data_IF_784899592638
#
_entry.id   IF_784899592638
#
_cell.length_a   1.000
_cell.length_b   1.000
_cell.length_c   1.000
_cell.angle_alpha   90.00
_cell.angle_beta   90.00
_cell.angle_gamma   90.00
#
_symmetry.space_group_name_H-M   'P 1'
#
loop_
_entity.id
_entity.type
_entity.pdbx_description
1 polymer ?
#
# COMPACT_ATOMS: atom_id res chain seq x y z
N UNK A 1 12.64 5.00 -6.82
CA UNK A 1 11.35 6.42 -6.45
C UNK A 1 11.77 7.58 -5.78
N UNK A 2 11.34 8.67 -6.70
CA UNK A 2 11.36 10.15 -5.69
C UNK A 2 11.50 9.43 -4.12
N UNK A 3 12.05 9.66 -3.17
CA UNK A 3 12.23 9.88 -1.59
C UNK A 3 10.96 11.33 -1.21
N UNK A 4 11.15 12.76 -2.00
CA UNK A 4 10.57 13.80 -1.27
C UNK A 4 8.78 13.66 -2.08
N UNK A 5 8.42 12.15 -2.36
CA UNK A 5 7.07 12.81 -2.60
C UNK A 5 6.15 11.45 -1.77
N UNK A 6 5.11 12.14 -0.82
CA UNK A 6 4.97 13.32 -0.93
C UNK A 6 5.43 14.38 -0.46
N UNK A 7 5.61 15.78 -0.65
CA UNK A 7 6.72 16.53 -0.17
C UNK A 7 6.65 17.24 1.46
N UNK A 8 4.94 16.92 1.69
CA UNK A 8 4.27 17.40 2.97
C UNK A 8 3.42 15.85 3.12
N UNK A 9 4.05 14.82 4.16
CA UNK A 9 3.44 13.46 4.44
C UNK A 9 2.72 13.95 5.43
N UNK A 10 1.59 12.68 5.62
CA UNK A 10 0.06 13.00 6.30
C UNK A 10 0.82 12.30 7.91
N UNK A 11 -0.89 12.56 8.52
CA UNK A 11 -0.15 12.12 9.99
C UNK A 11 1.11 12.86 10.56
N UNK A 12 1.21 13.77 10.57
CA UNK A 12 2.49 14.71 11.24
C UNK A 12 3.88 13.84 11.37
N UNK A 13 3.61 12.88 10.05
CA UNK A 13 5.48 12.24 9.52
C UNK A 13 6.52 13.26 9.51
N UNK A 14 7.56 13.01 9.37
CA UNK A 14 8.48 14.00 9.07
C UNK A 14 9.02 13.98 7.27
N UNK A 15 8.73 15.51 6.72
CA UNK A 15 9.46 15.28 5.40
C UNK A 15 10.66 14.50 5.25
N UNK A 16 11.11 14.06 3.58
CA UNK A 16 12.49 13.93 3.18
C UNK A 16 13.20 14.92 3.38
N UNK A 17 14.37 14.72 4.14
CA UNK A 17 15.55 15.98 4.46
C UNK A 17 16.54 15.46 3.15
N UNK A 18 17.30 15.94 2.32
CA UNK A 18 18.14 15.62 1.77
C UNK A 18 19.15 17.25 1.57
N UNK A 19 20.54 16.93 2.19
CA UNK A 19 21.61 17.74 2.43
C UNK A 19 22.59 17.41 1.73
N UNK A 20 23.66 17.73 1.07
CA UNK A 20 25.02 17.89 0.94
C UNK A 20 26.33 18.47 1.72
N UNK A 21 27.17 17.24 2.03
CA UNK A 21 27.92 17.17 2.96
C UNK A 21 28.95 17.42 2.44
N UNK A 22 29.95 18.76 2.01
CA UNK A 22 31.14 19.17 1.86
C UNK A 22 31.82 18.27 2.64
N UNK A 23 32.78 17.24 1.78
CA UNK A 23 34.55 16.98 2.58
C UNK A 23 35.62 17.64 2.09
N UNK A 24 35.54 18.19 0.96
CA UNK A 24 36.40 19.18 0.35
C UNK A 24 35.76 19.74 -0.70
N UNK A 25 35.68 21.07 -0.76
CA UNK A 25 34.95 22.17 -1.86
C UNK A 25 35.86 21.77 -3.07
N UNK A 26 35.11 21.67 -4.23
CA UNK A 26 35.62 21.21 -5.64
C UNK A 26 35.97 19.53 -6.04
N UNK A 27 36.05 18.63 -4.65
CA UNK A 27 36.84 17.47 -4.96
C UNK A 27 35.83 16.22 -4.45
N UNK A 28 35.28 16.50 -3.36
CA UNK A 28 34.22 15.44 -2.23
C UNK A 28 33.42 15.84 -1.58
N UNK A 29 32.50 15.39 -1.99
CA UNK A 29 30.78 15.45 -1.53
C UNK A 29 30.00 14.08 -0.98
N UNK A 30 29.28 14.18 -0.38
CA UNK A 30 28.60 13.06 0.55
C UNK A 30 27.06 13.69 0.52
N UNK A 31 26.50 12.49 -0.23
CA UNK A 31 24.88 12.56 0.46
C UNK A 31 24.06 12.08 1.67
N UNK A 32 23.59 12.91 2.20
CA UNK A 32 22.58 12.42 3.49
C UNK A 32 21.56 12.48 3.53
N UNK A 33 20.96 11.47 4.13
CA UNK A 33 19.39 11.76 4.25
C UNK A 33 18.77 11.62 5.50
N UNK A 34 17.59 12.23 5.73
CA UNK A 34 17.18 11.86 6.67
C UNK A 34 15.56 11.60 6.59
N UNK A 35 15.42 10.22 7.04
CA UNK A 35 13.59 9.98 6.31
C UNK A 35 13.00 8.78 7.61
N UNK A 36 11.89 9.52 7.68
CA UNK A 36 11.01 8.25 8.23
C UNK A 36 10.44 7.29 7.09
N UNK A 37 10.35 6.55 7.38
CA UNK A 37 10.25 4.96 6.22
C UNK A 37 8.64 5.20 5.72
N UNK A 38 7.72 5.64 6.38
CA UNK A 38 6.20 5.51 6.66
C UNK A 38 5.98 7.17 5.60
N UNK A 39 7.18 8.15 5.16
CA UNK A 39 6.75 9.28 4.64
C UNK A 39 6.33 9.27 3.16
N UNK A 40 6.53 8.16 2.52
CA UNK A 40 6.60 7.98 0.93
C UNK A 40 5.78 6.70 -0.18
N UNK A 41 6.69 5.96 -0.59
CA UNK A 41 6.39 4.48 -0.93
C UNK A 41 6.63 3.74 -0.08
N UNK A 42 6.37 2.87 0.45
CA UNK A 42 6.40 2.33 1.92
C UNK A 42 5.94 1.01 1.94
N UNK A 43 6.31 -0.02 2.46
CA UNK A 43 6.00 -1.50 2.65
C UNK A 43 5.86 -0.97 4.06
N UNK A 44 4.63 -1.65 5.02
CA UNK A 44 4.53 -1.81 6.45
C UNK A 44 4.88 -3.18 7.14
N UNK A 45 6.06 -3.12 7.74
CA UNK A 45 6.20 -4.37 8.57
C UNK A 45 4.96 -4.66 9.81
N UNK A 46 4.90 -5.69 10.13
CA UNK A 46 4.05 -6.50 11.37
C UNK A 46 4.47 -5.23 12.58
N UNK A 47 5.10 -4.52 12.73
CA UNK A 47 5.30 -4.15 13.62
C UNK A 47 4.61 -2.42 13.49
N UNK A 48 4.62 -2.31 12.56
CA UNK A 48 3.63 -0.78 12.19
C UNK A 48 2.61 -0.63 12.98
N UNK A 49 1.75 -1.34 13.04
CA UNK A 49 0.26 -1.26 13.75
C UNK A 49 -0.37 -2.32 14.35
N UNK A 50 -0.77 -2.58 15.97
CA UNK A 50 -1.36 -2.96 16.69
C UNK A 50 -2.99 -3.34 16.63
N UNK A 51 -3.16 -4.11 17.18
CA UNK A 51 -4.35 -4.03 17.20
C UNK A 51 -5.05 -3.79 18.74
N UNK A 52 -5.39 -2.32 17.99
CA UNK A 52 -5.76 -1.05 19.10
C UNK A 52 -6.35 -2.22 20.65
N UNK A 53 -7.79 -2.79 20.34
CA UNK A 53 -7.75 -3.16 21.60
C UNK A 53 -7.32 -3.93 22.87
N UNK A 54 -6.58 -4.67 22.01
CA UNK A 54 -5.37 -5.71 22.64
C UNK A 54 -4.31 -5.23 22.64
N UNK A 55 -3.25 -4.31 22.42
CA UNK A 55 -1.95 -3.95 22.28
C UNK A 55 -0.97 -4.52 21.46
N UNK A 56 -1.34 -5.49 20.82
CA UNK A 56 -1.11 -7.10 20.63
C UNK A 56 -0.54 -6.79 19.04
N UNK A 57 0.40 -7.03 18.30
CA UNK A 57 0.70 -7.35 16.50
C UNK A 57 0.77 -8.49 16.57
N UNK A 58 1.07 -8.95 15.36
CA UNK A 58 0.90 -10.17 14.81
C UNK A 58 1.67 -11.33 15.24
N UNK A 59 1.41 -11.99 15.42
CA UNK A 59 1.67 -13.75 16.09
C UNK A 59 2.22 -13.32 18.09
N UNK A 60 1.18 -12.23 18.50
CA UNK A 60 1.80 -12.06 19.66
C UNK A 60 2.51 -11.60 20.14
N UNK A 61 3.21 -10.64 19.10
CA UNK A 61 3.97 -9.61 19.43
C UNK A 61 3.68 -8.54 20.14
N UNK A 62 4.23 -7.89 21.49
CA UNK A 62 4.15 -6.74 21.95
C UNK A 62 5.29 -5.74 21.77
N UNK A 63 4.93 -4.40 22.90
CA UNK A 63 5.56 -3.62 22.74
C UNK A 63 7.11 -3.66 23.06
N UNK A 64 7.14 -4.46 24.11
CA UNK A 64 8.59 -4.81 24.74
C UNK A 64 9.15 -5.59 23.66
N UNK A 65 8.61 -6.43 22.84
CA UNK A 65 9.29 -6.93 22.04
C UNK A 65 10.33 -6.33 20.92
N UNK A 66 9.48 -4.76 20.70
CA UNK A 66 9.98 -3.98 20.01
C UNK A 66 10.74 -2.69 20.47
N UNK A 67 10.95 -2.22 21.81
CA UNK A 67 11.69 -1.25 22.74
C UNK A 67 12.22 -1.99 23.80
N UNK A 68 12.96 -1.38 24.66
CA UNK A 68 13.55 -1.87 25.65
C UNK A 68 14.12 -2.44 25.61
N UNK A 69 14.69 -3.07 26.93
CA UNK A 69 15.94 -4.09 27.69
C UNK A 69 15.72 -5.23 26.79
N UNK A 70 14.45 -5.74 26.48
CA UNK A 70 13.69 -7.27 26.47
C UNK A 70 13.59 -7.14 24.45
N UNK A 71 13.82 -6.13 23.80
CA UNK A 71 13.66 -6.10 22.06
C UNK A 71 14.19 -7.08 21.77
N UNK A 72 13.97 -7.59 20.70
CA UNK A 72 14.18 -8.21 20.04
C UNK A 72 14.04 -8.20 18.10
N UNK A 73 13.80 -8.85 17.46
CA UNK A 73 13.79 -9.01 16.40
C UNK A 73 12.38 -9.72 15.50
N UNK A 74 11.46 -10.05 16.38
CA UNK A 74 10.53 -10.32 16.33
C UNK A 74 9.13 -9.03 15.18
N UNK A 75 8.83 -9.56 13.95
CA UNK A 75 8.06 -9.18 13.31
C UNK A 75 8.68 -7.58 12.15
N UNK A 76 9.76 -7.86 12.66
CA UNK A 76 10.52 -6.63 11.96
C UNK A 76 11.15 -6.67 10.68
N UNK A 77 10.92 -5.57 9.61
CA UNK A 77 10.76 -5.47 8.68
C UNK A 77 12.17 -6.23 7.69
N UNK A 78 13.66 -6.15 8.62
CA UNK A 78 14.56 -6.93 7.69
C UNK A 78 14.68 -8.20 7.42
N UNK A 79 13.80 -8.82 7.87
CA UNK A 79 13.41 -10.70 7.42
C UNK A 79 12.86 -10.04 6.13
N UNK A 80 12.76 -9.42 5.55
CA UNK A 80 12.07 -9.53 4.14
C UNK A 80 13.16 -8.67 3.38
N UNK A 81 13.72 -7.77 4.10
CA UNK A 81 14.88 -7.53 3.25
C UNK A 81 16.10 -8.21 2.85
N UNK A 82 16.25 -9.34 3.69
CA UNK A 82 17.48 -10.54 3.44
C UNK A 82 16.80 -11.00 1.50
N UNK A 83 15.59 -11.06 1.43
CA UNK A 83 15.28 -11.73 0.00
C UNK A 83 14.99 -10.75 -0.88
N UNK A 84 14.90 -9.59 -0.30
CA UNK A 84 13.51 -9.08 -1.34
C UNK A 84 12.10 -9.30 -1.28
N UNK A 85 11.32 -8.59 -1.63
CA UNK A 85 9.70 -8.81 -2.29
C UNK A 85 9.59 -8.94 -3.56
N UNK A 86 9.79 -10.42 -4.15
CA UNK A 86 9.24 -10.60 -5.82
C UNK A 86 8.04 -11.70 -5.41
N UNK A 87 6.85 -11.37 -6.72
CA UNK A 87 6.07 -11.97 -6.58
C UNK A 87 5.27 -11.72 -7.87
N UNK A 88 3.91 -12.20 -8.31
CA UNK A 88 2.81 -12.14 -8.83
C UNK A 88 2.09 -10.88 -8.59
N UNK A 89 2.10 -9.99 -9.32
CA UNK A 89 1.19 -8.90 -8.83
C UNK A 89 -0.67 -8.95 -10.10
N UNK A 90 -1.12 -8.20 -9.04
CA UNK A 90 -3.03 -8.07 -9.90
C UNK A 90 -3.12 -6.76 -9.62
N UNK A 91 -3.40 -6.36 -10.14
CA UNK A 91 -3.87 -4.58 -10.44
C UNK A 91 -5.09 -4.35 -10.58
N UNK A 92 -6.23 -4.01 -9.52
CA UNK A 92 -6.94 -3.15 -10.04
C UNK A 92 -7.63 -1.94 -10.24
N UNK A 93 -7.42 -1.07 -11.86
CA UNK A 93 -7.11 0.28 -11.76
C UNK A 93 -8.55 1.28 -11.45
N UNK A 94 -9.05 1.00 -10.41
CA UNK A 94 -10.17 1.39 -9.78
C UNK A 94 -10.38 2.85 -10.44
N UNK A 95 -9.51 3.68 -10.10
CA UNK A 95 -9.59 4.97 -10.51
C UNK A 95 -9.85 5.05 -12.58
N UNK A 96 -9.37 4.23 -13.34
CA UNK A 96 -9.69 4.42 -14.67
C UNK A 96 -11.53 3.93 -15.06
N UNK A 97 -11.45 2.92 -14.07
CA UNK A 97 -12.73 2.40 -13.97
C UNK A 97 -13.75 2.98 -13.80
N UNK A 98 -13.34 4.11 -12.36
CA UNK A 98 -14.38 5.13 -12.47
C UNK A 98 -14.63 6.17 -13.17
N UNK A 99 -13.37 6.63 -13.50
CA UNK A 99 -13.80 7.97 -14.87
C UNK A 99 -14.26 7.00 -16.35
N UNK A 100 -14.13 5.84 -16.25
CA UNK A 100 -14.86 5.45 -17.35
C UNK A 100 -16.36 4.93 -17.10
N UNK A 101 -17.04 4.98 -16.18
CA UNK A 101 -17.70 5.05 -15.43
C UNK A 101 -19.11 6.30 -14.81
N UNK A 102 -17.97 7.15 -15.12
CA UNK A 102 -18.73 8.94 -14.37
C UNK A 102 -19.09 8.63 -12.87
N UNK A 103 -18.14 7.54 -11.99
CA UNK A 103 -18.51 7.21 -11.05
C UNK A 103 -17.35 8.66 -10.42
N UNK A 104 -18.16 9.68 -9.41
CA UNK A 104 -17.57 10.42 -8.46
C UNK A 104 -16.42 9.85 -7.16
N UNK A 105 -15.79 10.02 -7.21
CA UNK A 105 -14.27 9.10 -6.44
C UNK A 105 -13.36 10.36 -5.78
N UNK A 106 -13.61 11.10 -4.68
CA UNK A 106 -12.66 12.17 -4.42
C UNK A 106 -11.13 11.21 -3.41
N UNK A 107 -10.18 11.32 -3.65
CA UNK A 107 -9.15 10.55 -2.87
C UNK A 107 -8.80 10.94 -1.65
N UNK A 108 -9.14 12.57 -1.20
CA UNK A 108 -9.07 13.51 -0.57
C UNK A 108 -10.26 13.85 0.79
N UNK A 109 -11.23 13.06 0.09
CA UNK A 109 -12.34 12.73 1.02
C UNK A 109 -12.53 11.27 1.04
N UNK A 110 -13.04 11.08 2.39
CA UNK A 110 -13.80 9.53 2.78
C UNK A 110 -14.70 8.95 1.94
N UNK A 111 -14.22 8.56 0.92
CA UNK A 111 -14.62 7.59 -0.17
C UNK A 111 -14.52 6.27 0.38
N UNK A 112 -15.51 5.37 0.19
CA UNK A 112 -15.00 4.24 0.33
C UNK A 112 -15.41 3.09 -1.32
N UNK A 113 -14.59 2.15 -1.46
CA UNK A 113 -14.21 1.49 -3.01
C UNK A 113 -15.19 -0.27 -2.16
N UNK A 114 -15.97 -0.19 -2.43
CA UNK A 114 -16.51 -1.79 -1.91
C UNK A 114 -15.95 -3.16 -2.94
N UNK A 115 -16.11 -3.87 -2.02
CA UNK A 115 -16.34 -4.93 -3.02
C UNK A 115 -16.70 -5.44 -4.04
N UNK A 116 -17.84 -4.96 -4.47
CA UNK A 116 -18.61 -4.84 -5.62
C UNK A 116 -17.79 -3.92 -6.62
N UNK A 117 -17.57 -2.76 -6.30
CA UNK A 117 -16.95 -1.99 -6.71
C UNK A 117 -15.40 -2.62 -7.30
N UNK A 118 -14.57 -3.43 -6.62
CA UNK A 118 -13.66 -3.76 -7.15
C UNK A 118 -14.21 -5.38 -7.75
N UNK A 119 -14.80 -6.04 -7.79
CA UNK A 119 -15.59 -6.90 -8.13
C UNK A 119 -15.76 -6.90 -9.84
N UNK A 120 -16.48 -5.22 -9.86
CA UNK A 120 -16.98 -4.59 -10.92
C UNK A 120 -15.55 -4.34 -12.02
N UNK A 121 -14.93 -3.67 -11.48
CA UNK A 121 -13.73 -3.12 -12.02
C UNK A 121 -12.86 -4.13 -12.50
N UNK A 122 -12.52 -5.46 -11.84
CA UNK A 122 -11.65 -6.31 -11.82
C UNK A 122 -12.60 -7.14 -13.45
N UNK A 123 -13.67 -7.37 -13.07
CA UNK A 123 -14.63 -7.99 -14.58
C UNK A 123 -14.21 -6.61 -15.85
N UNK A 124 -14.25 -5.44 -15.23
CA UNK A 124 -14.50 -4.32 -16.57
C UNK A 124 -12.96 -4.74 -16.89
N UNK A 125 -11.91 -5.42 -16.58
CA UNK A 125 -10.61 -5.53 -16.74
C UNK A 125 -10.39 -6.80 -17.60
N UNK A 126 -11.60 -8.05 -17.50
CA UNK A 126 -11.42 -9.00 -17.74
C UNK A 126 -11.01 -9.92 -16.68
N UNK A 127 -10.65 -9.83 -15.44
CA UNK A 127 -10.06 -9.86 -13.99
C UNK A 127 -11.11 -10.62 -13.46
N UNK A 128 -11.38 -12.05 -12.80
CA UNK A 128 -12.33 -12.03 -11.79
C UNK A 128 -11.43 -12.69 -10.55
N UNK A 129 -11.48 -11.69 -9.71
CA UNK A 129 -11.21 -11.20 -8.66
C UNK A 129 -11.00 -12.33 -7.47
N UNK A 130 -11.92 -13.67 -8.08
CA UNK A 130 -12.16 -14.65 -6.59
C UNK A 130 -10.85 -15.72 -7.06
N UNK A 131 -10.57 -16.29 -5.22
CA UNK A 131 -9.77 -17.40 -5.90
C UNK A 131 -9.38 -18.08 -6.84
N UNK A 132 -8.14 -18.69 -6.82
CA UNK A 132 -8.29 -19.96 -8.28
C UNK A 132 -9.15 -20.99 -7.52
N UNK A 133 -9.29 -21.64 -6.12
CA UNK A 133 -10.11 -22.47 -5.78
C UNK A 133 -11.89 -21.92 -6.06
N UNK A 134 -12.30 -21.04 -6.38
CA UNK A 134 -13.51 -20.66 -6.53
C UNK A 134 -13.89 -20.53 -8.17
N UNK A 135 -12.80 -20.71 -8.86
CA UNK A 135 -12.82 -20.48 -10.60
C UNK A 135 -12.80 -19.07 -10.95
N UNK A 136 -12.22 -18.37 -9.95
CA UNK A 136 -11.30 -16.75 -10.26
C UNK A 136 -9.89 -17.08 -10.79
N UNK A 137 -9.37 -15.99 -11.21
CA UNK A 137 -7.77 -15.25 -11.36
C UNK A 137 -7.17 -15.17 -10.08
N UNK A 138 -7.16 -15.04 -9.37
CA UNK A 138 -6.12 -14.83 -7.66
C UNK A 138 -5.60 -16.10 -7.38
N UNK A 139 -4.39 -16.07 -7.08
CA UNK A 139 -3.47 -17.17 -6.70
C UNK A 139 -2.84 -16.92 -5.78
N UNK A 140 -2.86 -17.84 -5.01
CA UNK A 140 -2.19 -18.00 -3.76
C UNK A 140 -0.53 -16.93 -3.60
N UNK A 141 -1.12 -16.78 -2.85
CA UNK A 141 0.82 -15.32 -2.78
C UNK A 141 1.19 -15.07 -4.06
N UNK A 142 -0.37 -14.24 -4.33
CA UNK A 142 -0.58 -12.63 -4.90
C UNK A 142 -0.42 -11.37 -4.36
N UNK A 143 0.17 -10.64 -4.61
CA UNK A 143 0.32 -9.26 -4.38
C UNK A 143 -0.80 -8.71 -4.96
N UNK A 144 -1.92 -8.03 -4.37
CA UNK A 144 -2.80 -7.12 -4.68
C UNK A 144 -2.17 -5.47 -4.68
N UNK A 145 -2.47 -4.84 -6.19
CA UNK A 145 -2.75 -3.45 -6.15
C UNK A 145 -3.80 -3.07 -6.23
N UNK A 146 -4.40 -1.66 -5.57
CA UNK A 146 -5.55 -1.03 -6.39
C UNK A 146 -4.89 0.28 -6.34
N UNK A 147 -5.15 0.53 -7.77
CA UNK A 147 -5.17 2.03 -7.96
C UNK A 147 -6.31 3.21 -7.58
N UNK A 148 -6.43 3.54 -6.39
CA UNK A 148 -7.76 4.37 -6.16
C UNK A 148 -7.49 6.04 -6.84
N UNK A 149 -6.37 6.28 -7.26
CA UNK A 149 -6.59 7.61 -8.17
C UNK A 149 -5.31 8.92 -7.33
N UNK A 150 -4.79 8.46 -6.04
CA UNK A 150 -4.57 9.73 -5.09
C UNK A 150 -3.84 10.00 -5.94
N UNK A 151 -2.27 9.14 -6.17
CA UNK A 151 -1.27 9.85 -6.89
C UNK A 151 -1.43 11.18 -8.25
N UNK A 152 -2.80 10.60 -8.81
CA UNK A 152 -3.28 11.32 -10.12
C UNK A 152 -3.57 12.92 -9.32
N UNK A 153 -4.44 12.74 -8.18
CA UNK A 153 -5.15 14.06 -7.82
C UNK A 153 -4.00 14.76 -6.67
N UNK A 154 -2.69 13.78 -6.33
CA UNK A 154 -1.54 14.79 -5.92
C UNK A 154 -0.88 15.20 -7.12
N UNK A 155 -0.89 15.28 -7.74
CA UNK A 155 0.29 15.89 -9.19
C UNK A 155 -0.62 16.64 -10.15
N UNK A 156 -1.97 16.49 -9.91
CA UNK A 156 -3.29 17.75 -10.54
C UNK A 156 -3.01 18.87 -9.79
N UNK A 157 -2.70 18.86 -7.91
CA UNK A 157 -2.39 19.99 -6.91
C UNK A 157 -1.11 21.06 -7.04
N UNK A 158 -1.71 22.15 -6.54
CA UNK A 158 -0.31 22.73 -6.45
C UNK A 158 0.47 22.22 -5.14
N UNK A 159 1.33 22.98 -5.05
CA UNK A 159 2.98 22.85 -3.72
C UNK A 159 1.62 23.15 -2.31
N UNK A 160 1.08 24.31 -2.76
CA UNK A 160 0.14 24.54 -1.23
C UNK A 160 -0.83 23.94 -1.65
N UNK A 161 -1.58 23.44 -1.91
CA UNK A 161 -2.42 22.77 -1.69
C UNK A 161 -2.53 21.30 -1.43
N UNK A 162 -1.33 20.39 -1.71
CA UNK A 162 -0.38 19.14 -1.37
C UNK A 162 -0.69 19.44 0.05
N UNK A 163 0.40 20.71 0.68
CA UNK A 163 0.74 20.80 1.48
C UNK A 163 -0.25 21.23 2.85
N UNK A 164 -1.39 21.86 2.53
CA UNK A 164 -2.92 21.97 3.04
C UNK A 164 -3.26 20.48 3.18
N UNK A 165 -3.60 19.91 2.73
CA UNK A 165 -4.32 18.30 2.07
C UNK A 165 -3.30 17.48 3.34
N UNK A 166 -2.13 17.34 3.21
CA UNK A 166 -0.78 16.76 4.40
C UNK A 166 -0.87 17.25 5.61
N UNK A 167 -1.34 18.34 5.83
CA UNK A 167 -0.83 18.58 7.16
C UNK A 167 -2.46 18.71 8.14
N UNK A 168 -3.66 18.37 7.62
CA UNK A 168 -4.97 17.94 7.93
C UNK A 168 -4.82 17.27 9.23
N UNK A 169 -5.17 18.10 10.57
CA UNK A 169 -5.19 17.62 11.70
C UNK A 169 -5.93 15.86 11.83
N UNK A 170 -5.72 14.67 13.13
CA UNK A 170 -5.51 13.31 12.92
C UNK A 170 -7.85 13.50 12.43
N UNK A 171 -8.10 14.74 13.28
CA UNK A 171 -9.75 14.62 13.58
C UNK A 171 -10.43 15.08 11.89
N UNK A 172 -9.51 15.99 10.98
CA UNK A 172 -10.06 16.08 9.72
C UNK A 172 -9.24 15.16 8.80
N UNK A 173 -8.19 14.96 8.54
CA UNK A 173 -7.64 14.29 7.83
C UNK A 173 -8.40 12.88 6.78
N UNK A 174 -8.73 12.99 5.61
CA UNK A 174 -9.60 12.00 5.17
C UNK A 174 -8.70 11.39 3.86
N UNK A 175 -9.21 10.45 3.97
CA UNK A 175 -8.54 9.12 2.62
C UNK A 175 -9.28 8.53 1.74
N UNK A 176 -9.71 8.49 0.67
CA UNK A 176 -10.26 7.53 -0.16
C UNK A 176 -9.61 6.43 -0.44
N UNK A 177 -9.94 5.17 -0.31
CA UNK A 177 -9.48 4.12 -0.19
C UNK A 177 -10.60 3.04 -0.32
N UNK A 178 -10.14 1.49 0.21
CA UNK A 178 -10.98 0.01 0.17
C UNK A 178 -11.60 0.18 1.36
N UNK A 179 -13.12 -0.32 1.18
CA UNK A 179 -13.92 -0.21 2.27
C UNK A 179 -13.43 -1.14 3.31
N UNK A 180 -14.01 -1.54 4.92
CA UNK A 180 -13.28 -1.80 5.66
C UNK A 180 -14.69 -3.39 6.25
N UNK A 181 -15.54 -3.54 4.86
CA UNK A 181 -16.49 -4.17 5.34
C UNK A 181 -16.38 -5.49 4.94
N UNK A 182 -17.27 -6.61 5.84
CA UNK A 182 -16.98 -8.32 5.94
C UNK A 182 -16.72 -8.96 4.58
N UNK A 183 -16.79 -8.66 3.30
CA UNK A 183 -16.83 -9.07 2.34
C UNK A 183 -15.43 -9.13 1.65
N UNK A 184 -14.83 -7.96 1.93
CA UNK A 184 -13.54 -7.46 1.47
C UNK A 184 -12.53 -8.33 2.50
N UNK A 185 -12.63 -8.03 3.54
CA UNK A 185 -11.82 -9.54 4.97
C UNK A 185 -11.73 -10.35 4.30
N UNK A 186 -13.10 -10.86 3.98
CA UNK A 186 -13.05 -12.73 3.49
C UNK A 186 -11.82 -12.55 2.13
N UNK A 187 -12.81 -11.76 1.13
CA UNK A 187 -11.84 -12.05 0.25
C UNK A 187 -10.72 -11.53 0.05
N UNK A 188 -9.96 -10.74 1.04
CA UNK A 188 -8.55 -10.94 0.67
C UNK A 188 -7.52 -11.65 1.71
N UNK A 189 -8.94 -12.60 2.21
CA UNK A 189 -8.08 -13.70 3.28
C UNK A 189 -8.33 -15.59 2.36
N UNK A 190 -9.32 -15.44 1.65
CA UNK A 190 -9.59 -16.35 0.72
C UNK A 190 -8.74 -16.51 -0.22
N UNK A 191 -8.59 -15.30 -0.49
CA UNK A 191 -7.52 -15.30 -1.60
C UNK A 191 -5.80 -15.41 -1.32
N UNK A 192 -5.09 -15.76 0.26
CA UNK A 192 -4.35 -16.07 0.64
C UNK A 192 -3.32 -14.86 -0.02
N UNK A 193 -3.56 -13.57 -0.45
CA UNK A 193 -2.82 -12.59 -0.72
C UNK A 193 -1.38 -12.69 -0.14
N UNK A 194 -0.38 -12.59 -0.38
CA UNK A 194 1.26 -12.38 0.40
C UNK A 194 1.05 -10.60 0.98
N UNK A 195 0.69 -9.88 0.02
CA UNK A 195 0.58 -8.26 0.40
C UNK A 195 -0.63 -7.39 -0.37
N UNK A 196 -1.30 -6.55 0.57
CA UNK A 196 -1.81 -5.60 -0.60
C UNK A 196 -1.56 -4.14 -0.59
N UNK A 197 -1.45 -3.26 -1.90
CA UNK A 197 -1.05 -2.52 -2.14
C UNK A 197 -1.93 -1.39 -2.97
N UNK A 198 -1.63 -0.32 -2.16
CA UNK A 198 -2.52 1.18 -2.87
C UNK A 198 -1.96 2.17 -2.86
N UNK A 199 -2.68 3.00 -3.81
CA UNK A 199 -1.65 4.35 -4.24
C UNK A 199 -2.20 5.77 -3.14
N UNK A 200 -2.78 5.41 -2.48
CA UNK A 200 -3.39 6.57 -1.13
C UNK A 200 -2.00 6.50 0.03
N UNK A 201 -2.09 7.24 1.27
CA UNK A 201 -1.46 7.19 2.24
C UNK A 201 -2.06 6.07 3.31
N UNK A 202 -3.52 5.98 2.81
CA UNK A 202 -3.70 4.76 3.70
C UNK A 202 -4.34 4.33 2.73
N UNK A 203 -4.23 2.32 2.76
CA UNK A 203 -4.79 1.12 1.72
C UNK A 203 -6.41 1.28 2.02
N UNK A 204 -6.76 1.96 3.27
CA UNK A 204 -8.49 2.03 3.58
C UNK A 204 -8.73 3.30 3.52
N UNK A 205 -10.18 3.36 2.97
CA UNK A 205 -10.72 4.97 3.27
C UNK A 205 -11.02 4.66 4.79
N UNK A 206 -10.25 5.99 4.91
CA UNK A 206 -10.29 7.22 6.03
C UNK A 206 -10.74 8.18 6.49
N UNK A 207 -11.66 8.56 7.94
CA UNK A 207 -11.65 7.57 8.77
C UNK A 207 -12.35 6.49 8.76
N UNK A 208 -12.10 5.24 9.67
CA UNK A 208 -13.38 4.40 9.22
C UNK A 208 -14.61 4.40 9.60
N UNK A 209 -15.06 3.98 8.90
CA UNK A 209 -16.82 4.18 9.48
C UNK A 209 -16.79 3.56 11.54
N UNK A 210 -18.42 4.05 11.36
CA UNK A 210 -18.52 3.39 12.90
C UNK A 210 -18.87 2.01 12.90
N UNK A 211 -18.27 1.08 13.66
CA UNK A 211 -18.51 -0.13 13.99
C UNK A 211 -17.56 -1.04 12.61
N UNK A 212 -16.81 0.00 11.92
CA UNK A 212 -15.61 -0.78 11.22
C UNK A 212 -14.42 -0.67 11.53
N UNK A 213 -13.75 -2.24 11.62
CA UNK A 213 -12.12 -1.98 11.93
C UNK A 213 -11.42 -1.29 11.08
N UNK A 214 -10.21 -0.90 11.34
CA UNK A 214 -8.89 -0.23 10.65
C UNK A 214 -8.58 -1.53 10.09
N UNK A 215 -8.47 -1.74 8.48
CA UNK A 215 -7.37 -2.93 8.02
C UNK A 215 -6.11 -2.97 8.66
N UNK A 216 -5.68 -1.87 8.65
CA UNK A 216 -3.86 -2.07 9.31
C UNK A 216 -4.09 -2.86 10.22
N UNK A 217 -5.05 -2.90 11.36
CA UNK A 217 -5.21 -4.05 12.65
C UNK A 217 -5.55 -5.18 12.37
N UNK A 218 -6.69 -5.51 11.99
CA UNK A 218 -7.02 -7.19 11.23
C UNK A 218 -5.97 -7.67 10.07
N UNK A 219 -5.56 -6.47 9.22
CA UNK A 219 -5.38 -7.36 8.11
C UNK A 219 -3.69 -7.68 8.66
N UNK A 220 -2.67 -7.09 9.19
CA UNK A 220 -1.21 -7.05 9.97
C UNK A 220 -1.77 -8.29 10.91
N UNK A 221 -2.88 -8.55 12.11
CA UNK A 221 -2.93 -9.01 13.49
C UNK A 221 -3.07 -10.70 12.77
N UNK A 222 -4.26 -10.27 11.88
CA UNK A 222 -5.11 -11.88 11.89
C UNK A 222 -4.33 -12.72 10.77
N UNK A 223 -3.46 -12.10 9.73
CA UNK A 223 -3.97 -12.51 8.63
C UNK A 223 -1.97 -12.98 7.85
N UNK A 224 -1.40 -12.05 8.50
CA UNK A 224 -0.13 -11.84 8.06
C UNK A 224 0.20 -11.60 6.72
N UNK A 225 -0.47 -10.11 6.69
CA UNK A 225 -0.32 -9.60 5.35
C UNK A 225 0.12 -8.51 5.31
N UNK A 226 1.19 -7.85 4.02
CA UNK A 226 1.52 -7.01 4.44
C UNK A 226 0.72 -6.05 3.64
N UNK A 227 0.96 -4.21 3.78
CA UNK A 227 0.40 -3.24 3.22
C UNK A 227 1.88 -2.73 2.68
N UNK A 228 1.41 -2.30 1.28
CA UNK A 228 2.01 -1.50 0.47
C UNK A 228 1.16 0.25 0.50
N UNK A 229 1.81 1.21 1.07
CA UNK A 229 0.74 2.48 0.69
C UNK A 229 2.20 3.52 -0.53
N UNK A 230 1.19 3.09 -1.44
CA UNK A 230 2.48 3.61 -2.88
C UNK A 230 2.29 5.32 -2.86
N UNK A 231 3.45 5.92 -3.10
CA UNK A 231 3.09 7.03 -3.70
C UNK A 231 3.13 6.61 -5.46
N UNK A 232 4.24 7.78 -5.86
CA UNK A 232 4.50 7.60 -7.66
C UNK A 232 4.77 6.54 -8.25
N UNK A 233 4.78 5.46 -7.45
CA UNK A 233 5.69 4.08 -7.63
C UNK A 233 4.34 3.17 -8.70
N UNK A 234 3.42 3.49 -8.49
CA UNK A 234 2.29 2.19 -9.13
C UNK A 234 2.02 2.72 -10.51
N UNK A 235 1.78 4.00 -10.57
CA UNK A 235 1.46 4.88 -12.00
C UNK A 235 2.91 4.49 -13.02
N UNK A 236 4.15 4.46 -12.40
CA UNK A 236 5.25 4.99 -13.51
C UNK A 236 5.66 3.06 -13.93
N UNK A 237 5.52 2.04 -12.84
CA UNK A 237 6.79 1.28 -12.87
C UNK A 237 5.25 -0.38 -13.65
N UNK A 238 4.16 0.15 -13.24
CA UNK A 238 3.42 -1.20 -13.69
C UNK A 238 3.17 -1.02 -14.96
N UNK A 239 3.72 -1.46 -16.02
CA UNK A 239 3.30 -1.64 -17.84
C UNK A 239 2.64 -2.75 -17.62
N UNK A 240 1.20 -2.19 -17.99
CA UNK A 240 0.08 -2.97 -18.44
C UNK A 240 0.84 -3.44 -19.96
N UNK A 241 1.45 -4.78 -20.65
CA UNK A 241 1.60 -4.81 -21.68
C UNK A 241 0.52 -5.18 -22.60
N UNK A 242 0.20 -4.32 -23.60
CA UNK A 242 -1.33 -4.42 -24.37
C UNK A 242 -1.20 -6.51 -24.69
N UNK A 243 -2.23 -6.95 -24.60
CA UNK A 243 -2.41 -8.27 -24.75
C UNK A 243 -1.51 -9.02 -25.90
N UNK A 244 -0.30 -9.74 -25.12
CA UNK A 244 0.09 -10.46 -26.28
C UNK A 244 0.56 -11.89 -25.70
N UNK A 245 -0.30 -12.67 -26.39
CA UNK A 245 -0.29 -14.50 -26.24
C UNK A 245 1.38 -14.48 -26.47
N UNK A 246 2.32 -14.96 -25.61
CA UNK A 246 3.50 -15.56 -26.23
C UNK A 246 3.70 -17.01 -26.37
N UNK A 247 3.61 -17.30 -27.05
CA UNK A 247 3.63 -19.30 -26.74
C UNK A 247 5.15 -19.84 -26.08
N UNK A 248 5.05 -19.69 -25.18
CA UNK A 248 6.53 -20.42 -24.20
C UNK A 248 6.92 -22.03 -24.78
N UNK A 249 7.70 -22.24 -25.42
CA UNK A 249 8.57 -23.45 -25.79
C UNK A 249 8.78 -24.46 -24.37
N UNK A 250 8.20 -25.22 -23.81
CA UNK A 250 8.51 -26.61 -23.29
C UNK A 250 9.91 -27.28 -24.04
N UNK A 251 11.05 -26.96 -23.13
CA UNK A 251 12.35 -27.39 -22.93
C UNK A 251 12.92 -27.80 -21.95
N UNK A 252 13.63 -29.24 -21.87
CA UNK A 252 13.63 -29.36 -20.44
C UNK A 252 15.35 -29.12 -19.60
N UNK A 253 15.08 -28.88 -18.36
CA UNK A 253 16.62 -29.15 -17.68
C UNK A 253 16.22 -30.05 -16.59
N UNK A 254 16.56 -30.86 -16.38
CA UNK A 254 16.91 -32.14 -15.51
C UNK A 254 18.45 -32.37 -15.77
N UNK A 255 19.16 -31.94 -15.50
CA UNK A 255 20.85 -32.36 -15.38
C UNK A 255 21.58 -31.31 -14.55
#
# INVERSE_FOLDING_TARGET
LPLNVPGQPAFNREPFVHYIKTLAPGLFYDDNYYMNTQSGTQWDGFRHFAHLPSGTFYNNTKGQDIEGPASNLKCSIHHWAERGIAGRGVLLDFCSYAHAKGLHFDPYDTCSISYQDLLECGRAQGIDIRPKAQGGDIEIGDILFIRSGWVEAYHSKSPAERAHLGLRGHKEIKFGGVAQEESILDWLHDCYFAAVAGDSPTFEAWPTKAGQLCFSSPILRIKGMHVLTAGDSLTKNIRIPPSRVYPFPLGDAFG
#
